data_IF_557587997255
#
_entry.id   IF_557587997255
#
_cell.length_a   1.000
_cell.length_b   1.000
_cell.length_c   1.000
_cell.angle_alpha   90.00
_cell.angle_beta   90.00
_cell.angle_gamma   90.00
#
_symmetry.space_group_name_H-M   'P 1'
#
loop_
_entity.id
_entity.type
_entity.pdbx_description
1 polymer ?
#
# COMPACT_ATOMS: atom_id res chain seq x y z
N UNK A 1 19.34 -30.27 3.25
CA UNK A 1 19.57 -28.44 3.43
C UNK A 1 19.77 -28.00 5.03
N UNK A 2 20.48 -26.77 5.85
CA UNK A 2 20.37 -27.15 7.19
C UNK A 2 19.43 -26.36 7.93
N UNK A 3 19.15 -26.76 9.30
CA UNK A 3 18.34 -26.09 10.19
C UNK A 3 18.28 -24.71 9.69
N UNK A 4 19.65 -23.43 10.01
CA UNK A 4 19.97 -22.80 9.61
C UNK A 4 19.54 -22.15 8.83
N UNK A 5 19.73 -22.46 7.77
CA UNK A 5 19.37 -21.94 6.28
C UNK A 5 17.65 -21.85 6.22
N UNK A 6 16.57 -23.02 7.06
CA UNK A 6 15.53 -22.59 7.40
C UNK A 6 15.09 -21.75 7.81
N UNK A 7 16.43 -21.10 8.89
CA UNK A 7 15.95 -20.23 9.90
C UNK A 7 16.25 -18.77 9.31
N UNK A 8 17.16 -18.90 8.49
CA UNK A 8 17.68 -17.65 7.77
C UNK A 8 16.15 -17.40 6.88
N UNK A 9 15.67 -17.82 6.41
CA UNK A 9 14.50 -17.36 5.00
C UNK A 9 13.76 -17.32 5.91
N UNK A 10 13.46 -17.78 7.33
CA UNK A 10 12.11 -16.85 7.95
C UNK A 10 12.75 -15.87 8.48
N UNK A 11 13.65 -15.89 9.06
CA UNK A 11 13.75 -14.59 9.79
C UNK A 11 14.00 -13.41 8.34
N UNK A 12 14.15 -13.74 6.99
CA UNK A 12 14.40 -12.61 5.55
C UNK A 12 12.76 -12.34 5.44
N UNK A 13 12.04 -13.66 5.23
CA UNK A 13 10.27 -13.51 5.06
C UNK A 13 9.59 -12.56 6.02
N UNK A 14 10.22 -12.52 7.81
CA UNK A 14 9.23 -11.82 8.88
C UNK A 14 10.08 -9.99 8.26
N UNK A 15 11.23 -10.24 7.89
CA UNK A 15 11.76 -8.49 7.88
C UNK A 15 10.90 -8.04 6.55
N UNK A 16 10.61 -9.07 5.41
CA UNK A 16 9.95 -8.74 4.61
C UNK A 16 8.54 -8.32 4.77
N UNK A 17 7.91 -9.21 5.66
CA UNK A 17 6.58 -8.64 5.78
C UNK A 17 6.52 -7.65 6.56
N UNK A 18 7.58 -6.77 7.72
CA UNK A 18 7.63 -5.64 8.20
C UNK A 18 7.26 -4.93 7.41
N UNK A 19 8.88 -4.66 6.69
CA UNK A 19 8.96 -3.98 5.17
C UNK A 19 7.80 -3.24 4.52
N UNK A 20 7.14 -4.54 3.92
CA UNK A 20 5.90 -4.65 3.39
C UNK A 20 4.45 -3.91 3.74
N UNK A 21 4.21 -4.50 5.35
CA UNK A 21 3.65 -3.47 6.30
C UNK A 21 3.17 -2.13 6.13
N UNK A 22 4.72 -1.40 6.56
CA UNK A 22 5.59 0.09 6.48
C UNK A 22 5.01 0.56 5.31
N UNK A 23 5.42 0.10 4.10
CA UNK A 23 4.78 0.47 2.84
C UNK A 23 3.23 0.47 2.43
N UNK A 24 2.44 -0.38 2.96
CA UNK A 24 1.39 -0.09 2.63
C UNK A 24 0.08 1.19 3.57
N UNK A 25 0.74 0.92 5.38
CA UNK A 25 1.12 1.98 5.74
C UNK A 25 0.94 3.45 5.21
N UNK A 26 2.38 3.55 4.73
CA UNK A 26 2.98 4.95 4.00
C UNK A 26 1.79 5.35 3.02
N UNK A 27 1.12 4.17 1.72
CA UNK A 27 0.59 4.81 0.92
C UNK A 27 -1.03 5.22 1.55
N UNK A 28 -1.30 4.37 2.11
CA UNK A 28 -2.55 4.40 3.00
C UNK A 28 -2.76 5.83 3.68
N UNK A 29 -1.42 6.57 4.19
CA UNK A 29 -1.23 7.48 4.97
C UNK A 29 -1.58 8.79 3.47
N UNK A 30 -0.86 8.66 2.83
CA UNK A 30 -0.75 9.39 1.30
C UNK A 30 -2.17 9.81 0.55
N UNK A 31 -2.77 8.51 0.99
CA UNK A 31 -4.26 8.87 0.59
C UNK A 31 -5.33 9.24 1.26
N UNK A 32 -5.14 9.38 2.67
CA UNK A 32 -5.90 10.05 3.99
C UNK A 32 -5.74 11.29 4.11
N UNK A 33 -4.81 11.88 3.06
CA UNK A 33 -4.03 13.23 3.31
C UNK A 33 -5.25 13.80 2.13
N UNK A 34 -4.99 12.78 0.93
CA UNK A 34 -5.22 13.60 -0.29
C UNK A 34 -7.09 13.43 -0.54
N UNK A 35 -7.69 12.38 0.03
CA UNK A 35 -9.05 12.17 0.16
C UNK A 35 -9.40 13.52 1.13
N UNK A 36 -8.78 14.02 2.51
CA UNK A 36 -8.87 14.93 3.43
C UNK A 36 -9.12 15.99 2.49
N UNK A 37 -7.98 16.35 1.46
CA UNK A 37 -7.95 17.94 0.59
C UNK A 37 -9.02 17.72 -0.10
N UNK A 38 -9.71 16.72 -0.80
CA UNK A 38 -10.89 16.89 -1.53
C UNK A 38 -11.64 17.10 -1.07
N UNK A 39 -11.99 16.58 0.37
CA UNK A 39 -13.24 16.35 0.98
C UNK A 39 -13.31 18.35 1.48
N UNK A 40 -12.30 18.92 1.52
CA UNK A 40 -12.36 19.89 2.46
C UNK A 40 -12.07 20.94 1.15
N UNK A 41 -11.77 21.05 -0.19
CA UNK A 41 -12.47 21.85 -1.14
C UNK A 41 -13.14 21.57 -1.56
N UNK A 42 -14.53 20.54 -1.57
CA UNK A 42 -15.68 20.40 -1.96
C UNK A 42 -16.73 21.05 -0.50
N UNK A 43 -16.30 21.22 0.33
CA UNK A 43 -17.06 21.59 1.67
C UNK A 43 -16.94 23.44 1.38
N UNK A 44 -15.50 23.20 1.08
CA UNK A 44 -15.50 24.78 0.89
C UNK A 44 -15.87 25.77 -0.12
N UNK A 45 -16.13 24.94 -1.27
CA UNK A 45 -17.24 25.18 -2.40
C UNK A 45 -18.60 25.97 -2.47
N UNK A 46 -19.13 25.71 -0.86
CA UNK A 46 -20.21 26.33 -0.90
C UNK A 46 -20.46 27.43 0.45
N UNK A 47 -19.09 28.56 0.01
CA UNK A 47 -18.49 29.84 0.56
C UNK A 47 -17.73 30.90 0.28
N UNK A 48 -17.06 30.90 -0.97
CA UNK A 48 -16.48 31.96 -0.90
C UNK A 48 -15.39 32.10 -2.32
N UNK A 49 -15.93 33.30 -2.82
CA UNK A 49 -15.11 33.88 -4.16
C UNK A 49 -13.73 33.25 -4.31
N UNK A 50 -13.12 32.78 -3.68
CA UNK A 50 -11.99 31.98 -3.97
C UNK A 50 -11.71 30.87 -4.59
N UNK A 51 -12.97 29.71 -5.16
CA UNK A 51 -13.14 29.02 -5.42
C UNK A 51 -12.13 28.92 -7.05
N UNK A 52 -11.81 29.84 -7.44
CA UNK A 52 -11.10 30.21 -9.24
C UNK A 52 -9.71 30.10 -9.07
N UNK A 53 -9.23 29.99 -7.54
CA UNK A 53 -7.46 29.51 -7.18
C UNK A 53 -7.23 28.21 -7.29
N UNK A 54 -7.11 27.50 -8.49
CA UNK A 54 -5.90 26.42 -8.56
C UNK A 54 -6.09 24.95 -7.89
N UNK A 55 -6.76 24.27 -7.74
CA UNK A 55 -7.45 22.99 -7.78
C UNK A 55 -8.70 22.30 -8.26
N UNK A 56 -8.57 22.01 -9.81
CA UNK A 56 -9.78 21.31 -10.61
C UNK A 56 -10.06 19.93 -9.84
N UNK A 57 -11.45 20.07 -8.95
CA UNK A 57 -11.72 19.15 -8.19
C UNK A 57 -11.74 17.97 -8.88
N UNK A 58 -12.23 17.56 -10.12
CA UNK A 58 -12.18 16.62 -10.84
C UNK A 58 -11.06 15.95 -11.07
N UNK A 59 -9.66 16.67 -11.03
CA UNK A 59 -8.21 16.20 -11.26
C UNK A 59 -7.61 15.49 -9.92
N UNK A 60 -8.25 16.16 -8.54
CA UNK A 60 -8.39 15.55 -7.64
C UNK A 60 -9.35 14.17 -7.48
N UNK A 61 -10.23 14.19 -7.56
CA UNK A 61 -11.14 12.95 -7.70
C UNK A 61 -9.98 11.74 -8.59
N UNK A 62 -10.08 12.22 -9.70
CA UNK A 62 -9.29 11.36 -10.43
C UNK A 62 -7.66 10.85 -9.91
N UNK A 63 -7.42 11.31 -8.83
CA UNK A 63 -5.98 10.93 -8.45
C UNK A 63 -6.62 10.03 -6.74
N UNK A 64 -7.37 10.57 -6.25
CA UNK A 64 -7.76 10.13 -5.65
C UNK A 64 -8.35 8.22 -5.85
N UNK A 65 -8.74 7.92 -6.87
CA UNK A 65 -9.52 6.69 -7.76
C UNK A 65 -8.20 5.84 -7.86
N UNK A 66 -7.13 6.50 -8.83
CA UNK A 66 -5.68 6.32 -9.24
C UNK A 66 -5.26 6.13 -7.98
N UNK A 67 -4.89 6.18 -6.82
CA UNK A 67 -4.02 6.34 -5.74
C UNK A 67 -4.99 5.14 -4.96
N UNK A 68 -5.86 4.77 -4.96
CA UNK A 68 -7.18 3.45 -4.06
C UNK A 68 -6.81 1.93 -5.15
N UNK A 69 -6.64 2.67 -6.63
CA UNK A 69 -6.37 1.13 -7.67
C UNK A 69 -5.08 0.87 -7.18
N UNK A 70 -4.38 1.75 -7.20
CA UNK A 70 -2.57 1.39 -6.94
C UNK A 70 -2.29 0.65 -5.62
N UNK A 71 -2.78 1.24 -4.49
CA UNK A 71 -2.90 0.84 -3.70
C UNK A 71 -3.31 -0.84 -3.27
N UNK A 72 -4.64 -0.83 -3.55
CA UNK A 72 -5.63 -2.17 -4.01
C UNK A 72 -4.05 -3.30 -4.13
N UNK A 73 -4.05 -3.12 -5.88
CA UNK A 73 -3.10 -3.77 -6.79
C UNK A 73 -1.68 -4.32 -5.59
N UNK A 74 -0.65 -3.17 -5.21
CA UNK A 74 0.59 -2.97 -4.24
C UNK A 74 -0.03 -4.08 -3.42
N UNK A 75 -1.16 -3.92 -2.46
CA UNK A 75 -1.69 -4.65 -1.30
C UNK A 75 -1.61 -5.85 -1.73
N UNK A 76 -2.49 -6.48 -2.65
CA UNK A 76 -2.78 -7.67 -3.50
C UNK A 76 -1.30 -8.59 -3.87
N UNK A 77 -0.43 -8.01 -4.46
CA UNK A 77 0.33 -8.24 -5.30
C UNK A 77 1.80 -8.61 -4.14
N UNK A 78 1.69 -8.35 -2.97
CA UNK A 78 2.50 -8.27 -2.02
C UNK A 78 1.78 -9.00 -1.09
N UNK A 79 0.84 -9.47 -0.92
CA UNK A 79 0.24 -10.48 -0.62
C UNK A 79 0.39 -11.92 -1.30
N UNK A 80 0.52 -12.00 -2.69
CA UNK A 80 1.16 -13.42 -3.64
C UNK A 80 2.57 -13.31 -3.62
N UNK A 81 3.30 -12.24 -3.19
CA UNK A 81 5.00 -12.59 -3.05
C UNK A 81 5.08 -13.08 -1.70
N UNK A 82 4.60 -12.70 -0.77
CA UNK A 82 4.65 -12.91 0.48
C UNK A 82 4.43 -14.38 0.78
N UNK A 83 3.18 -15.08 0.09
CA UNK A 83 2.14 -16.54 -0.32
C UNK A 83 3.99 -17.59 -0.74
N UNK A 84 4.45 -16.76 -1.92
CA UNK A 84 4.64 -17.35 -2.92
C UNK A 84 6.22 -17.92 -2.02
N UNK A 85 6.93 -16.66 -1.13
CA UNK A 85 7.83 -17.41 -0.47
C UNK A 85 7.89 -17.89 1.07
N UNK A 86 6.36 -18.25 1.52
CA UNK A 86 6.28 -19.10 2.34
C UNK A 86 5.83 -20.34 1.92
N UNK A 87 5.17 -20.93 0.55
CA UNK A 87 5.43 -21.86 -0.09
C UNK A 87 6.83 -22.39 -0.25
N UNK A 88 7.99 -21.73 -1.03
CA UNK A 88 8.78 -22.07 -0.91
C UNK A 88 9.74 -22.59 -0.17
N UNK A 89 9.44 -22.07 1.48
CA UNK A 89 9.82 -22.38 2.34
C UNK A 89 9.56 -23.90 2.87
N UNK A 90 8.14 -23.80 2.64
CA UNK A 90 7.19 -25.45 3.25
C UNK A 90 7.85 -26.58 2.33
N UNK A 91 7.99 -26.03 1.21
CA UNK A 91 8.30 -27.14 0.22
C UNK A 91 9.92 -27.67 0.90
N UNK A 92 10.72 -26.76 0.87
CA UNK A 92 11.88 -27.08 1.41
C UNK A 92 12.15 -27.39 2.71
N UNK A 93 11.52 -27.32 3.67
CA UNK A 93 11.16 -27.94 4.79
C UNK A 93 10.83 -29.38 4.78
N UNK A 94 9.75 -29.43 3.58
CA UNK A 94 9.35 -30.92 3.26
C UNK A 94 9.98 -31.95 2.62
N UNK A 95 11.15 -31.06 1.81
CA UNK A 95 12.01 -32.01 1.75
C UNK A 95 13.24 -31.34 1.76
N UNK A 96 13.81 -32.09 3.17
CA UNK A 96 15.18 -31.24 3.48
C UNK A 96 16.41 -31.80 2.76
#
# INVERSE_FOLDING_TARGET
MSQETLVNQLIELSAQIVSAREDIERKHRKMQIALTNVLRLLSEEEGSTASKIQANPSRLKGYVLRALSELREDSLSLCDTLRSRVDSIIEVARNP
#
